data_IF_885412111103
#
_entry.id   IF_885412111103
#
_cell.length_a   1.000
_cell.length_b   1.000
_cell.length_c   1.000
_cell.angle_alpha   90.00
_cell.angle_beta   90.00
_cell.angle_gamma   90.00
#
_symmetry.space_group_name_H-M   'P 1'
#
loop_
_entity.id
_entity.type
_entity.pdbx_description
1 polymer ?
#
# COMPACT_ATOMS: atom_id res chain seq x y z
N UNK A 1 19.35 38.30 91.38
CA UNK A 1 19.11 39.21 91.19
C UNK A 1 18.35 39.72 89.85
N UNK A 2 16.57 39.31 89.48
CA UNK A 2 15.82 40.02 89.11
C UNK A 2 16.58 40.70 87.61
N UNK A 3 15.92 41.14 86.62
CA UNK A 3 14.83 41.25 86.33
C UNK A 3 14.53 40.84 84.78
N UNK A 4 13.53 40.80 83.48
CA UNK A 4 12.24 40.84 83.35
C UNK A 4 12.39 40.98 81.95
N UNK A 5 11.72 40.10 81.25
CA UNK A 5 10.55 39.68 80.29
C UNK A 5 10.24 41.30 79.79
N UNK A 6 9.62 41.53 78.75
CA UNK A 6 8.08 41.71 77.70
C UNK A 6 8.77 41.28 76.36
N UNK A 7 7.73 40.61 75.91
CA UNK A 7 6.46 40.66 75.60
C UNK A 7 6.42 41.35 74.38
N UNK A 8 6.31 40.14 72.90
CA UNK A 8 5.35 40.65 71.67
C UNK A 8 4.89 42.26 71.30
N UNK A 9 4.79 42.52 70.07
CA UNK A 9 3.87 41.98 69.45
C UNK A 9 4.54 40.89 67.67
N UNK A 10 3.17 39.85 67.44
CA UNK A 10 2.96 39.16 66.62
C UNK A 10 2.87 40.19 65.25
N UNK A 11 3.52 39.53 64.42
CA UNK A 11 3.52 40.28 63.22
C UNK A 11 2.88 39.10 62.12
N UNK A 12 1.74 38.66 62.03
CA UNK A 12 0.83 37.74 60.90
C UNK A 12 1.33 38.32 60.18
N UNK A 13 2.23 38.02 59.34
CA UNK A 13 2.64 37.70 57.51
C UNK A 13 2.01 37.21 56.73
N UNK A 14 0.77 37.78 56.40
CA UNK A 14 -0.01 36.23 55.78
C UNK A 14 1.14 36.62 54.49
N UNK A 15 1.44 35.63 53.96
CA UNK A 15 2.16 35.06 52.43
C UNK A 15 0.64 34.42 51.78
N UNK A 16 0.26 34.99 50.87
CA UNK A 16 -0.42 35.07 49.83
C UNK A 16 0.22 33.90 49.03
N UNK A 17 0.36 32.66 48.63
CA UNK A 17 0.82 31.72 47.79
C UNK A 17 -0.19 31.92 47.03
N UNK A 18 0.03 32.68 45.55
CA UNK A 18 -0.68 32.42 44.46
C UNK A 18 -0.26 31.02 43.69
N UNK A 19 -1.22 29.99 44.05
CA UNK A 19 -0.80 28.63 43.36
C UNK A 19 -0.94 28.71 41.75
N UNK A 20 -0.18 29.59 40.98
CA UNK A 20 -0.59 29.55 39.32
C UNK A 20 -0.38 27.87 39.07
N UNK A 21 -1.71 27.88 38.86
CA UNK A 21 -1.83 26.19 37.82
C UNK A 21 -1.68 27.06 36.43
N UNK A 22 -0.18 26.94 36.10
CA UNK A 22 0.14 26.89 34.52
C UNK A 22 0.03 25.75 34.02
N UNK A 23 -1.27 25.95 33.32
CA UNK A 23 -1.43 24.27 32.53
C UNK A 23 -0.46 24.46 31.10
N UNK A 24 0.63 24.03 31.19
CA UNK A 24 1.71 23.54 30.49
C UNK A 24 0.48 22.98 29.40
N UNK A 25 0.34 23.95 27.59
CA UNK A 25 0.01 23.28 26.76
C UNK A 25 0.18 21.66 26.41
N UNK A 26 -0.50 20.51 26.32
CA UNK A 26 -0.29 20.00 25.96
C UNK A 26 -0.11 19.87 24.61
N UNK A 27 0.75 18.88 24.18
CA UNK A 27 1.24 19.05 23.02
C UNK A 27 0.22 18.26 22.02
N UNK A 28 -0.39 19.01 21.16
CA UNK A 28 -1.64 18.39 20.59
C UNK A 28 -1.10 17.33 19.83
N UNK A 29 -1.74 15.98 19.90
CA UNK A 29 -1.36 14.93 19.12
C UNK A 29 -1.05 15.23 17.45
N UNK A 30 0.40 15.60 16.87
CA UNK A 30 0.20 15.21 15.61
C UNK A 30 -0.31 13.57 15.53
N UNK A 31 -1.49 14.25 14.71
CA UNK A 31 -2.44 12.86 14.10
C UNK A 31 -1.57 13.76 12.72
N UNK A 32 -0.40 12.71 12.07
CA UNK A 32 0.00 12.55 10.85
C UNK A 32 -1.50 11.50 10.19
N UNK A 33 -2.30 12.31 9.76
CA UNK A 33 -3.62 11.86 9.10
C UNK A 33 -2.66 11.24 7.93
N UNK A 34 -2.73 9.64 8.12
CA UNK A 34 -2.62 9.03 6.70
C UNK A 34 -3.70 8.51 6.30
N UNK A 35 -3.96 9.35 5.09
CA UNK A 35 -5.14 9.79 4.79
C UNK A 35 -5.84 7.71 4.30
N UNK A 36 -6.21 7.30 4.89
CA UNK A 36 -6.69 6.06 5.21
C UNK A 36 -7.10 6.00 3.40
N UNK A 37 -7.37 4.66 3.12
CA UNK A 37 -8.10 4.63 1.55
C UNK A 37 -9.26 4.14 1.62
N UNK A 38 -10.37 4.87 1.58
CA UNK A 38 -11.66 4.68 1.38
C UNK A 38 -11.66 2.89 1.34
N UNK A 39 -13.09 2.72 2.06
CA UNK A 39 -13.52 1.17 2.19
C UNK A 39 -13.68 0.89 0.83
N UNK A 40 -14.06 -0.50 0.26
CA UNK A 40 -14.17 -0.64 -1.12
C UNK A 40 -15.63 -0.58 -1.09
N UNK A 41 -16.43 -0.45 -1.67
CA UNK A 41 -18.10 -1.01 -2.12
C UNK A 41 -17.79 -2.35 -2.28
N UNK A 42 -19.20 -2.78 -2.22
CA UNK A 42 -19.53 -4.13 -2.71
C UNK A 42 -19.24 -4.60 -4.05
N UNK A 43 -19.37 -3.80 -5.09
CA UNK A 43 -19.16 -4.04 -6.56
C UNK A 43 -17.32 -4.29 -6.79
N UNK A 44 -17.18 -3.28 -5.67
CA UNK A 44 -15.82 -3.00 -5.94
C UNK A 44 -14.84 -4.49 -5.43
N UNK A 45 -15.47 -4.93 -4.08
CA UNK A 45 -14.70 -5.85 -3.45
C UNK A 45 -15.33 -7.03 -4.47
N UNK A 46 -16.36 -7.17 -4.98
CA UNK A 46 -16.65 -8.43 -6.07
C UNK A 46 -15.98 -8.51 -7.64
N UNK A 47 -15.07 -7.48 -7.79
CA UNK A 47 -14.71 -7.04 -8.98
C UNK A 47 -13.30 -7.74 -8.47
N UNK A 48 -12.84 -6.93 -7.38
CA UNK A 48 -11.45 -7.36 -6.45
C UNK A 48 -11.29 -9.00 -6.44
N UNK A 49 -12.60 -9.87 -6.18
CA UNK A 49 -12.28 -10.82 -5.88
C UNK A 49 -12.33 -11.72 -7.39
N UNK A 50 -12.85 -11.70 -7.83
CA UNK A 50 -13.09 -12.01 -9.64
C UNK A 50 -11.65 -11.39 -9.92
N UNK A 51 -10.92 -10.83 -10.42
CA UNK A 51 -9.43 -10.57 -10.61
C UNK A 51 -8.74 -11.40 -10.42
N UNK A 52 -8.54 -11.61 -8.44
CA UNK A 52 -7.83 -12.62 -8.07
C UNK A 52 -8.18 -14.01 -8.36
N UNK A 53 -9.43 -14.26 -8.12
CA UNK A 53 -9.91 -15.72 -8.60
C UNK A 53 -9.40 -15.99 -10.34
N UNK A 54 -9.54 -15.14 -11.04
CA UNK A 54 -8.98 -15.10 -12.61
C UNK A 54 -7.68 -15.40 -12.81
N UNK A 55 -6.66 -14.52 -12.01
CA UNK A 55 -5.49 -14.87 -12.24
C UNK A 55 -5.32 -15.87 -11.47
N UNK A 56 -5.37 -16.03 -10.55
CA UNK A 56 -4.85 -17.79 -9.86
C UNK A 56 -5.14 -18.84 -11.02
N UNK A 57 -6.31 -19.17 -11.54
CA UNK A 57 -6.60 -20.04 -12.49
C UNK A 57 -5.76 -19.70 -13.82
N UNK A 58 -4.66 -18.53 -14.08
CA UNK A 58 -3.74 -18.83 -14.88
C UNK A 58 -2.28 -19.02 -14.69
N UNK A 59 -2.04 -19.72 -13.13
CA UNK A 59 -1.22 -20.11 -12.66
C UNK A 59 -0.68 -21.32 -13.70
N UNK A 60 0.26 -21.79 -14.58
CA UNK A 60 1.41 -22.42 -14.84
C UNK A 60 1.13 -21.99 -16.72
N UNK A 61 -0.03 -21.09 -16.50
CA UNK A 61 0.32 -20.88 -18.17
C UNK A 61 1.54 -19.96 -18.63
N UNK A 62 1.82 -20.44 -19.72
CA UNK A 62 3.53 -19.79 -20.91
C UNK A 62 3.31 -18.59 -21.08
N UNK A 63 4.91 -18.81 -20.23
CA UNK A 63 4.92 -17.01 -20.84
C UNK A 63 5.26 -16.80 -22.62
N UNK A 64 4.83 -15.32 -22.99
CA UNK A 64 5.36 -15.63 -24.70
C UNK A 64 5.64 -14.08 -24.31
N UNK A 65 6.68 -13.13 -24.81
CA UNK A 65 6.88 -11.98 -24.88
C UNK A 65 5.96 -11.32 -25.89
N UNK A 66 4.89 -10.38 -25.60
CA UNK A 66 3.37 -9.64 -26.26
C UNK A 66 2.64 -10.44 -26.78
N UNK A 67 2.32 -11.90 -25.79
CA UNK A 67 1.52 -12.98 -25.39
C UNK A 67 0.21 -12.02 -24.32
N UNK A 68 -1.10 -12.44 -25.28
CA UNK A 68 -2.61 -11.77 -24.46
C UNK A 68 -3.36 -12.72 -23.89
N UNK A 69 -3.19 -13.77 -24.34
CA UNK A 69 -4.42 -15.01 -24.13
C UNK A 69 -3.71 -16.36 -23.46
N UNK A 70 -4.40 -17.12 -23.66
CA UNK A 70 -3.80 -18.37 -22.50
C UNK A 70 -2.66 -19.80 -23.83
N UNK A 71 -3.69 -19.66 -24.58
CA UNK A 71 -3.30 -20.16 -25.72
C UNK A 71 -1.96 -20.07 -26.33
N UNK A 72 -1.40 -18.58 -26.28
CA UNK A 72 -0.46 -18.36 -27.43
C UNK A 72 0.72 -18.02 -26.09
N UNK A 73 0.30 -17.73 -24.59
CA UNK A 73 1.13 -17.47 -23.67
C UNK A 73 0.92 -15.88 -23.13
N UNK A 74 1.79 -15.51 -22.06
CA UNK A 74 1.21 -14.11 -21.81
C UNK A 74 2.80 -13.24 -21.42
N UNK A 75 2.74 -11.81 -21.85
CA UNK A 75 4.00 -11.28 -21.36
C UNK A 75 3.26 -10.59 -19.57
N UNK A 76 3.67 -9.99 -18.87
CA UNK A 76 3.12 -9.55 -17.93
C UNK A 76 1.40 -8.21 -17.98
N UNK A 77 2.14 -7.54 -18.70
CA UNK A 77 1.21 -6.63 -19.36
C UNK A 77 0.28 -6.98 -19.85
N UNK A 78 0.52 -8.30 -20.80
CA UNK A 78 -0.71 -8.90 -21.44
C UNK A 78 -1.86 -9.91 -20.57
N UNK A 79 -1.37 -10.59 -19.69
CA UNK A 79 -1.84 -10.94 -18.57
C UNK A 79 -2.15 -10.61 -17.56
N UNK A 80 -2.42 -9.10 -17.07
CA UNK A 80 -2.97 -8.04 -16.47
C UNK A 80 -4.30 -7.75 -17.23
N UNK A 81 -4.15 -7.02 -18.48
CA UNK A 81 -5.07 -6.90 -19.30
C UNK A 81 -5.87 -7.93 -19.85
N UNK A 82 -5.81 -9.08 -20.47
CA UNK A 82 -6.47 -9.65 -20.39
C UNK A 82 -7.37 -10.33 -19.22
N UNK A 83 -6.70 -10.37 -17.52
CA UNK A 83 -7.38 -10.68 -16.86
C UNK A 83 -8.99 -9.48 -16.53
N UNK A 84 -7.85 -8.33 -16.31
CA UNK A 84 -8.97 -7.27 -16.24
C UNK A 84 -10.04 -7.10 -17.20
N UNK A 85 -9.62 -7.67 -18.70
CA UNK A 85 -10.98 -7.66 -19.56
C UNK A 85 -11.96 -8.65 -19.33
N UNK A 86 -11.77 -10.00 -18.50
CA UNK A 86 -12.36 -10.86 -18.32
C UNK A 86 -13.01 -10.90 -17.07
N UNK A 87 -12.21 -10.65 -16.06
CA UNK A 87 -12.69 -10.65 -14.75
C UNK A 87 -13.66 -9.46 -14.31
N UNK A 88 -13.32 -8.44 -14.93
CA UNK A 88 -13.80 -7.21 -14.18
C UNK A 88 -14.14 -5.49 -15.32
N UNK A 89 -14.37 -6.44 -16.56
CA UNK A 89 -14.63 -5.63 -17.55
C UNK A 89 -14.27 -4.23 -18.30
N UNK A 90 -12.65 -4.12 -17.51
CA UNK A 90 -11.65 -3.04 -17.98
C UNK A 90 -11.02 -3.37 -19.18
N UNK A 91 -10.65 -2.51 -20.13
CA UNK A 91 -9.56 -3.17 -21.02
C UNK A 91 -8.58 -1.84 -20.64
N UNK A 92 -7.29 -2.39 -20.63
CA UNK A 92 -6.12 -1.92 -20.80
C UNK A 92 -5.49 -2.55 -21.55
N UNK A 93 -4.66 -1.66 -22.33
CA UNK A 93 -3.54 -1.94 -23.16
C UNK A 93 -2.23 -1.40 -23.34
N UNK A 94 -0.86 -1.86 -23.93
CA UNK A 94 -0.05 -1.19 -23.71
C UNK A 94 0.69 -2.07 -22.91
N UNK A 95 2.29 -1.54 -22.47
CA UNK A 95 3.00 -1.96 -21.54
C UNK A 95 3.05 -1.74 -20.05
N UNK A 96 3.23 -2.30 -19.47
CA UNK A 96 3.38 -2.14 -18.00
C UNK A 96 3.52 -0.46 -17.45
N UNK A 97 4.36 0.15 -18.52
CA UNK A 97 4.58 1.50 -17.93
C UNK A 97 3.15 2.08 -18.45
N UNK A 98 2.73 2.04 -19.66
CA UNK A 98 1.46 2.79 -19.72
C UNK A 98 0.01 1.97 -19.22
N UNK A 99 0.44 0.96 -18.59
CA UNK A 99 -0.88 0.40 -17.62
C UNK A 99 -0.80 1.47 -15.86
N UNK A 100 0.65 1.55 -16.06
CA UNK A 100 1.20 2.05 -14.63
C UNK A 100 0.05 4.07 -14.64
N UNK A 101 0.19 3.97 -15.99
CA UNK A 101 -0.57 5.48 -16.06
C UNK A 101 -1.96 5.21 -15.95
N UNK A 102 -2.45 4.20 -15.28
CA UNK A 102 -4.41 4.49 -15.21
C UNK A 102 -3.93 3.87 -14.45
N UNK A 103 -5.47 4.14 -13.58
CA UNK A 103 -6.09 4.30 -12.11
C UNK A 103 -5.83 4.89 -11.05
N UNK A 104 -5.91 4.89 -9.86
CA UNK A 104 -5.38 5.26 -8.42
C UNK A 104 -4.41 5.10 -8.02
N UNK A 105 -3.34 6.35 -7.95
CA UNK A 105 -2.26 5.95 -6.93
C UNK A 105 -2.82 5.47 -5.93
N UNK A 106 -2.19 4.21 -5.34
CA UNK A 106 -1.96 3.37 -3.99
C UNK A 106 -1.20 3.43 -3.05
N UNK A 107 -1.20 3.45 -1.25
CA UNK A 107 0.07 3.33 -0.82
C UNK A 107 0.08 2.36 -0.80
N UNK A 108 1.55 1.59 -0.67
CA UNK A 108 2.09 0.19 -0.67
C UNK A 108 1.94 -0.54 0.83
N UNK A 109 1.69 0.71 1.74
CA UNK A 109 0.94 -0.21 2.93
C UNK A 109 -0.41 -0.36 2.91
N UNK A 110 -1.17 -0.15 2.11
CA UNK A 110 -2.30 0.24 1.89
C UNK A 110 -2.99 -0.57 0.48
N UNK A 111 -2.50 -1.64 -0.05
CA UNK A 111 -2.52 -2.78 -0.97
C UNK A 111 -3.61 -3.45 -0.69
N UNK A 112 -4.58 -3.59 -1.43
CA UNK A 112 -5.73 -4.84 -1.69
C UNK A 112 -5.66 -5.76 -2.29
N UNK A 113 -6.50 -6.80 -2.39
CA UNK A 113 -6.83 -7.73 -3.57
C UNK A 113 -6.82 -7.30 -4.67
N UNK A 114 -6.07 -7.22 -6.06
CA UNK A 114 -6.83 -6.36 -7.15
C UNK A 114 -5.70 -5.39 -7.63
N UNK A 115 -5.27 -4.63 -6.75
CA UNK A 115 -4.32 -3.86 -6.88
C UNK A 115 -3.33 -4.37 -7.97
N UNK A 116 -3.16 -3.62 -8.76
CA UNK A 116 -1.72 -3.35 -9.79
C UNK A 116 -0.52 -3.34 -8.47
N UNK A 117 0.66 -4.39 -9.31
CA UNK A 117 1.97 -3.53 -8.62
C UNK A 117 3.08 -3.77 -9.52
N UNK A 118 3.89 -2.71 -9.64
CA UNK A 118 5.16 -2.26 -10.91
C UNK A 118 6.60 -2.23 -10.13
N UNK A 119 7.36 -2.72 -11.36
CA UNK A 119 8.44 -3.28 -10.58
C UNK A 119 9.30 -2.67 -11.65
N UNK A 120 10.81 -1.67 -10.95
CA UNK A 120 11.80 -1.89 -12.09
C UNK A 120 12.86 -3.38 -12.08
N UNK A 121 12.57 -3.71 -12.98
CA UNK A 121 13.18 -5.60 -13.15
C UNK A 121 14.17 -5.41 -14.21
N UNK A 122 13.95 -4.50 -15.45
CA UNK A 122 15.02 -4.05 -16.22
C UNK A 122 15.89 -2.97 -16.07
N UNK A 123 16.14 -2.26 -15.11
CA UNK A 123 16.84 -0.56 -14.99
C UNK A 123 16.20 0.17 -16.01
N UNK A 124 14.45 0.06 -15.73
CA UNK A 124 14.25 0.66 -16.47
C UNK A 124 12.31 1.02 -15.86
N UNK A 125 11.99 2.08 -15.59
CA UNK A 125 10.73 2.08 -14.40
C UNK A 125 9.19 1.61 -15.30
N UNK A 126 8.59 0.96 -14.24
CA UNK A 126 7.67 0.16 -14.52
C UNK A 126 7.60 -1.07 -15.41
N UNK A 127 8.85 -1.47 -15.51
CA UNK A 127 9.08 -2.71 -16.33
C UNK A 127 8.39 -4.10 -16.65
N UNK A 128 7.70 -3.88 -15.21
CA UNK A 128 7.24 -4.98 -15.00
C UNK A 128 5.83 -5.12 -13.99
N UNK A 129 5.03 -5.76 -14.37
CA UNK A 129 3.62 -5.95 -13.69
C UNK A 129 3.15 -6.84 -12.97
N UNK A 130 2.25 -6.79 -11.92
CA UNK A 130 1.73 -8.14 -11.50
C UNK A 130 0.25 -7.69 -10.71
N UNK A 131 -0.31 -8.77 -10.40
CA UNK A 131 -1.72 -8.48 -9.64
C UNK A 131 -1.66 -8.83 -7.97
N UNK A 132 -1.61 -7.60 -7.39
CA UNK A 132 -1.90 -7.87 -5.71
C UNK A 132 -3.11 -9.25 -5.33
N UNK A 133 -2.53 -9.87 -4.41
CA UNK A 133 -3.80 -11.13 -4.10
C UNK A 133 -3.55 -11.66 -2.60
N UNK A 134 -2.93 -10.50 -1.49
CA UNK A 134 -2.91 -10.30 -0.23
C UNK A 134 -1.91 -11.12 0.06
N UNK A 135 -1.71 -10.55 1.39
CA UNK A 135 -0.40 -11.89 2.27
C UNK A 135 0.69 -11.35 1.55
N UNK A 136 1.23 -9.95 1.54
CA UNK A 136 2.24 -9.87 0.36
C UNK A 136 2.87 -10.58 -0.72
N UNK A 137 1.71 -11.21 -1.63
CA UNK A 137 2.18 -12.14 -3.18
C UNK A 137 1.14 -11.27 -3.83
N UNK A 138 1.66 -11.55 -5.13
CA UNK A 138 1.23 -11.46 -6.09
C UNK A 138 1.12 -12.30 -7.20
N UNK A 139 0.39 -12.41 -8.08
CA UNK A 139 0.83 -12.78 -9.69
C UNK A 139 1.16 -12.31 -10.28
N UNK A 140 2.28 -13.04 -11.41
CA UNK A 140 2.40 -12.34 -12.74
C UNK A 140 3.21 -13.28 -13.11
N UNK A 141 3.52 -12.79 -14.63
CA UNK A 141 3.99 -13.34 -15.70
C UNK A 141 5.53 -13.18 -16.13
N UNK A 142 6.18 -13.62 -15.56
CA UNK A 142 7.98 -13.37 -15.52
C UNK A 142 8.75 -14.41 -16.68
N UNK A 143 9.24 -13.26 -17.32
CA UNK A 143 10.06 -13.37 -18.76
C UNK A 143 11.00 -15.26 -18.69
N UNK A 144 12.27 -14.87 -17.68
CA UNK A 144 13.00 -16.05 -17.49
C UNK A 144 13.55 -16.66 -19.11
N UNK A 145 13.89 -16.20 -19.49
CA UNK A 145 14.51 -16.23 -21.12
C UNK A 145 13.45 -16.39 -21.71
N UNK A 146 12.12 -16.32 -21.53
CA UNK A 146 11.45 -16.75 -22.64
C UNK A 146 10.83 -18.20 -21.83
N UNK A 147 11.18 -18.90 -21.08
CA UNK A 147 10.64 -19.72 -20.23
C UNK A 147 9.91 -19.86 -19.45
N UNK A 148 9.28 -18.57 -18.80
CA UNK A 148 8.58 -18.49 -17.43
C UNK A 148 7.56 -19.12 -17.48
N UNK A 149 6.49 -18.74 -16.80
CA UNK A 149 4.65 -19.21 -16.12
C UNK A 149 4.65 -18.38 -15.54
N UNK A 150 3.55 -17.85 -15.53
CA UNK A 150 2.64 -17.13 -14.92
C UNK A 150 2.51 -18.10 -13.41
N UNK A 151 2.74 -17.37 -12.28
CA UNK A 151 2.96 -17.73 -11.10
C UNK A 151 2.72 -16.62 -9.82
N UNK A 152 2.74 -17.68 -8.06
CA UNK A 152 2.90 -16.09 -7.43
C UNK A 152 4.50 -16.21 -6.94
N UNK A 153 4.62 -14.78 -6.25
CA UNK A 153 5.79 -14.79 -6.15
C UNK A 153 5.51 -13.51 -4.78
N UNK A 154 6.34 -13.79 -3.58
CA UNK A 154 6.14 -12.21 -2.69
C UNK A 154 6.67 -11.18 -2.78
N UNK A 155 6.19 -10.22 -2.41
CA UNK A 155 6.87 -8.69 -2.57
C UNK A 155 8.29 -8.36 -1.16
N UNK A 156 8.14 -9.38 -0.17
CA UNK A 156 9.04 -9.33 0.49
C UNK A 156 10.35 -10.04 0.23
N UNK A 157 10.16 -11.10 -1.36
CA UNK A 157 11.44 -11.60 -1.29
C UNK A 157 12.44 -10.53 -2.05
N UNK A 158 13.74 -10.56 -1.51
CA UNK A 158 14.79 -10.18 -1.69
C UNK A 158 14.81 -9.53 -3.45
N UNK A 159 14.14 -10.21 -4.43
CA UNK A 159 14.90 -9.56 -5.66
C UNK A 159 14.01 -8.48 -6.01
N UNK A 160 12.57 -9.04 -5.34
CA UNK A 160 10.75 -7.63 -5.72
C UNK A 160 10.86 -6.63 -4.94
N UNK A 161 11.41 -6.98 -3.41
CA UNK A 161 11.60 -5.51 -2.70
C UNK A 161 12.38 -4.95 -2.59
N UNK A 162 13.07 -5.05 -3.53
CA UNK A 162 14.32 -3.95 -3.82
C UNK A 162 13.78 -3.38 -4.76
N UNK A 163 12.65 -3.65 -5.97
CA UNK A 163 12.55 -3.63 -7.19
C UNK A 163 11.23 -2.90 -7.07
N UNK A 164 9.86 -2.64 -6.26
CA UNK A 164 8.77 -2.11 -6.15
C UNK A 164 8.79 -0.80 -6.25
N UNK A 165 7.75 -0.16 -6.97
CA UNK A 165 8.02 0.76 -7.53
C UNK A 165 6.93 1.79 -7.06
N UNK A 166 5.92 1.25 -7.49
CA UNK A 166 4.23 1.58 -7.17
C UNK A 166 3.34 0.37 -7.05
N UNK A 167 2.06 1.38 -6.28
CA UNK A 167 0.80 0.51 -7.02
C UNK A 167 -0.02 1.29 -6.87
N UNK A 168 -1.51 0.63 -8.08
CA UNK A 168 -2.57 1.02 -8.62
C UNK A 168 -4.01 0.81 -8.53
N UNK A 169 -4.91 1.28 -8.25
CA UNK A 169 -6.20 0.42 -7.89
C UNK A 169 -6.73 0.91 -9.82
N UNK A 170 -7.66 0.27 -9.97
CA UNK A 170 -8.71 0.35 -11.32
C UNK A 170 -9.85 -0.03 -10.73
N UNK A 171 -10.03 -0.56 -9.57
CA UNK A 171 -11.38 -1.46 -9.30
C UNK A 171 -12.05 -0.28 -8.18
N UNK A 172 -11.38 1.02 -7.37
CA UNK A 172 -12.24 1.91 -6.70
C UNK A 172 -12.42 3.15 -7.19
#
# INVERSE_FOLDING_TARGET
MRRSVPIFPLVILLLMTLAGCGSLPSPAPVSASLTERPEPDASALDRSNSVVLYALGLIDAGYRYGGKNPSAGFDCSGMVSHIFAQAAGIRLSGSAADIAQRGKPVDLRQLRPGDLVFFNTRNKPFSHVGIYIGEDRFVHAPSESGRGRVRTESLKSNYFATRLEAARSLLD
#
